data_IF_246100182777
#
_entry.id   IF_246100182777
#
_cell.length_a   1.000
_cell.length_b   1.000
_cell.length_c   1.000
_cell.angle_alpha   90.00
_cell.angle_beta   90.00
_cell.angle_gamma   90.00
#
_symmetry.space_group_name_H-M   'P 1'
#
loop_
_entity.id
_entity.type
_entity.pdbx_description
1 polymer ?
#
# COMPACT_ATOMS: atom_id res chain seq x y z
N UNK A 1 -12.31 -5.97 3.08
CA UNK A 1 -11.45 -5.92 5.23
C UNK A 1 -11.13 -4.37 5.11
N UNK A 2 -11.16 -3.77 6.39
CA UNK A 2 -10.67 -2.84 6.69
C UNK A 2 -9.50 -3.10 7.86
N UNK A 3 -8.72 -1.82 8.30
CA UNK A 3 -7.86 -2.40 9.28
C UNK A 3 -7.67 -0.76 9.57
N UNK A 4 -7.15 -0.80 10.96
CA UNK A 4 -7.00 0.82 11.80
C UNK A 4 -5.04 0.85 12.03
N UNK A 5 -4.61 -0.95 10.83
CA UNK A 5 -3.08 -0.53 11.11
C UNK A 5 -2.44 -1.54 10.03
N UNK A 6 -2.83 -0.92 8.98
CA UNK A 6 -2.39 -1.67 7.51
C UNK A 6 -0.93 -1.88 7.39
N UNK A 7 0.02 -1.38 8.04
CA UNK A 7 1.63 -1.91 7.66
C UNK A 7 1.40 -2.96 8.91
N UNK A 8 1.08 -3.02 10.20
CA UNK A 8 1.17 -4.19 10.48
C UNK A 8 0.30 -5.56 10.22
N UNK A 9 -0.65 -4.50 9.55
CA UNK A 9 -1.77 -5.84 8.82
C UNK A 9 -0.50 -6.45 7.43
N UNK A 10 -0.38 -5.77 6.59
CA UNK A 10 0.76 -6.30 5.65
C UNK A 10 1.59 -7.11 6.10
N UNK A 11 2.19 -7.10 7.02
CA UNK A 11 3.56 -7.64 7.86
C UNK A 11 3.10 -8.91 8.36
N UNK A 12 2.05 -9.06 8.99
CA UNK A 12 1.18 -10.13 9.34
C UNK A 12 0.86 -10.93 8.25
N UNK A 13 0.39 -10.33 6.96
CA UNK A 13 -0.41 -11.65 6.42
C UNK A 13 0.65 -12.06 5.02
N UNK A 14 2.00 -11.12 4.82
CA UNK A 14 3.04 -11.66 4.11
C UNK A 14 3.90 -13.15 4.82
N UNK A 15 4.20 -12.51 6.58
CA UNK A 15 4.32 -13.55 7.58
C UNK A 15 3.74 -14.99 7.47
N UNK A 16 2.64 -15.05 7.31
CA UNK A 16 1.83 -16.16 7.07
C UNK A 16 1.27 -16.59 5.44
N UNK A 17 2.81 -16.34 4.51
CA UNK A 17 2.63 -17.07 3.64
C UNK A 17 1.63 -16.04 2.68
N UNK A 18 1.26 -15.14 2.82
CA UNK A 18 -0.13 -14.65 2.03
C UNK A 18 0.46 -13.58 0.73
N UNK A 19 0.44 -14.23 -0.56
CA UNK A 19 1.38 -13.46 -1.66
C UNK A 19 0.02 -11.96 -1.79
N UNK A 20 1.16 -10.44 -1.87
CA UNK A 20 0.26 -9.91 -2.31
C UNK A 20 1.24 -9.00 -3.34
N UNK A 21 -0.11 -8.44 -4.28
CA UNK A 21 0.28 -7.91 -5.56
C UNK A 21 1.75 -7.05 -5.12
N UNK A 22 2.84 -6.84 -6.59
CA UNK A 22 3.34 -5.95 -6.48
C UNK A 22 3.45 -4.26 -7.35
N UNK A 23 4.14 -3.22 -7.18
CA UNK A 23 4.08 -2.24 -7.68
C UNK A 23 5.14 -1.57 -8.09
N UNK A 24 5.23 -1.25 -9.41
CA UNK A 24 7.01 -0.55 -9.84
C UNK A 24 6.95 0.54 -9.02
N UNK A 25 8.22 0.77 -9.14
CA UNK A 25 8.86 1.67 -7.98
C UNK A 25 8.40 3.57 -8.80
N UNK A 26 8.36 3.64 -10.18
CA UNK A 26 7.59 4.90 -10.60
C UNK A 26 6.82 5.82 -9.78
N UNK A 27 5.47 4.24 -9.63
CA UNK A 27 4.24 4.79 -9.01
C UNK A 27 4.91 5.51 -7.41
N UNK A 28 5.44 5.19 -6.40
CA UNK A 28 6.07 5.60 -5.71
C UNK A 28 6.83 7.28 -5.75
N UNK A 29 7.80 7.14 -6.71
CA UNK A 29 8.27 8.55 -6.56
C UNK A 29 7.41 9.42 -7.12
N UNK A 30 5.85 9.15 -7.64
CA UNK A 30 5.17 10.23 -8.15
C UNK A 30 4.04 10.68 -7.31
N UNK A 31 3.88 10.05 -5.83
CA UNK A 31 2.97 10.08 -4.99
C UNK A 31 3.24 11.27 -4.55
N UNK A 32 4.12 12.14 -4.24
CA UNK A 32 4.17 13.08 -3.68
C UNK A 32 3.65 14.29 -4.53
N UNK A 33 3.90 14.05 -5.80
CA UNK A 33 3.86 14.95 -7.12
C UNK A 33 1.93 14.84 -7.37
N UNK A 34 1.77 13.58 -6.73
CA UNK A 34 -0.26 13.48 -7.05
C UNK A 34 -0.71 13.81 -5.96
N UNK A 35 -0.35 13.67 -4.99
CA UNK A 35 -0.92 14.09 -3.46
C UNK A 35 -0.42 14.75 -2.70
N UNK A 36 0.17 16.12 -3.02
CA UNK A 36 0.71 17.09 -2.05
C UNK A 36 0.55 17.37 -0.82
N UNK A 37 1.45 16.83 0.15
CA UNK A 37 0.63 17.43 1.67
C UNK A 37 0.38 15.78 2.38
N UNK A 38 0.50 14.93 1.58
CA UNK A 38 -0.56 13.48 1.90
C UNK A 38 0.45 13.49 3.72
N UNK A 39 1.31 13.46 3.73
CA UNK A 39 1.93 13.12 5.34
C UNK A 39 2.30 11.71 5.46
N UNK A 40 2.06 10.92 4.37
CA UNK A 40 2.65 9.46 4.66
C UNK A 40 4.07 8.93 4.51
N UNK A 41 4.76 8.07 4.96
CA UNK A 41 5.69 7.66 4.53
C UNK A 41 6.18 6.95 3.71
N UNK A 42 6.20 7.77 2.39
CA UNK A 42 6.48 6.59 0.49
C UNK A 42 7.70 5.73 0.97
N UNK A 43 8.71 5.54 1.96
CA UNK A 43 8.83 4.28 2.06
C UNK A 43 8.74 3.29 2.28
N UNK A 44 7.70 3.31 3.69
CA UNK A 44 7.37 2.45 4.00
C UNK A 44 6.21 1.82 3.51
N UNK A 45 5.35 2.71 2.75
CA UNK A 45 4.37 2.17 1.61
C UNK A 45 5.09 1.42 0.66
N UNK A 46 6.48 1.93 -0.33
CA UNK A 46 6.85 1.18 -1.03
C UNK A 46 7.50 0.20 -0.47
N UNK A 47 8.26 -0.14 0.15
CA UNK A 47 8.42 -1.33 1.33
C UNK A 47 7.60 -2.49 0.87
N UNK A 48 6.27 -2.17 1.22
CA UNK A 48 5.35 -3.06 1.70
C UNK A 48 4.56 -3.31 0.10
N UNK A 49 4.90 -2.23 -0.86
CA UNK A 49 3.70 -2.41 -1.76
C UNK A 49 2.06 -2.03 -1.64
N UNK A 50 2.34 -0.59 -0.62
CA UNK A 50 1.14 -0.18 -0.45
C UNK A 50 0.46 0.58 -1.38
N UNK A 51 -0.71 1.05 -1.71
CA UNK A 51 -1.09 1.89 -2.79
C UNK A 51 -1.99 3.20 -1.93
N UNK A 52 -2.06 4.11 -2.24
CA UNK A 52 -1.76 5.18 -1.34
C UNK A 52 -3.65 6.25 -3.12
N UNK A 53 -4.27 6.80 -2.47
CA UNK A 53 -5.05 7.50 -2.76
C UNK A 53 -5.98 8.52 -2.38
N UNK A 54 -6.46 9.54 -2.53
CA UNK A 54 -7.37 10.32 -2.04
C UNK A 54 -6.40 11.72 -1.97
N UNK A 55 -7.02 12.20 -1.65
CA UNK A 55 -6.73 13.62 -1.33
C UNK A 55 -5.97 14.28 0.74
N UNK A 56 -4.90 15.00 0.62
CA UNK A 56 -4.53 15.34 2.02
C UNK A 56 -5.56 16.44 2.91
N UNK A 57 -6.11 15.01 4.24
CA UNK A 57 -6.72 15.03 4.95
C UNK A 57 -7.97 14.09 4.74
N UNK A 58 -8.24 13.43 3.84
CA UNK A 58 -8.76 12.64 3.16
C UNK A 58 -7.90 10.87 2.35
N UNK A 59 -7.37 10.45 3.16
CA UNK A 59 -6.30 9.32 2.47
C UNK A 59 -6.60 8.22 2.85
N UNK A 60 -6.47 6.90 1.91
CA UNK A 60 -7.11 5.82 1.32
C UNK A 60 -6.10 5.35 1.08
N UNK A 61 -5.70 3.98 2.35
CA UNK A 61 -4.55 2.95 1.66
C UNK A 61 -5.23 1.70 1.71
N UNK A 62 -4.29 1.15 0.60
CA UNK A 62 -4.81 -0.40 0.46
C UNK A 62 -3.83 -0.79 -0.23
N UNK A 63 -4.02 -2.39 -0.11
CA UNK A 63 -3.27 -3.69 -1.06
C UNK A 63 -4.05 -4.27 -1.49
N UNK A 64 -3.48 -5.09 -2.39
CA UNK A 64 -4.44 -6.55 -3.00
C UNK A 64 -3.91 -7.74 -2.97
N UNK A 65 -4.04 -8.50 -2.41
CA UNK A 65 -3.19 -10.22 -2.95
C UNK A 65 -3.41 -10.65 -3.67
N UNK A 66 -2.20 -11.37 -4.61
CA UNK A 66 -2.19 -11.86 -6.25
C UNK A 66 -3.31 -13.13 -6.05
N UNK A 67 -3.63 -13.73 -7.14
CA UNK A 67 -4.62 -14.70 -7.20
C UNK A 67 -4.78 -15.40 -6.63
N UNK A 68 -5.02 -16.14 -5.34
CA UNK A 68 -5.13 -17.39 -4.17
C UNK A 68 -5.97 -18.03 -4.96
N UNK A 69 -7.03 -18.10 -5.81
CA UNK A 69 -7.31 -19.40 -6.52
C UNK A 69 -7.39 -19.06 -8.12
N UNK A 70 -6.49 -19.93 -8.66
CA UNK A 70 -6.47 -19.88 -10.42
C UNK A 70 -6.31 -18.83 -11.07
N UNK A 71 -5.83 -18.84 -12.08
CA UNK A 71 -6.17 -17.27 -13.16
C UNK A 71 -8.10 -17.85 -13.61
#
# INVERSE_FOLDING_TARGET
LGSTNLFNTVDALRSKGIKLLDTIDTYYELVDKRIPGHGEDVAELKKRKILIDGAPGDLLLQIFSENQLGP
#
